data_IF_844413272631
#
_entry.id   IF_844413272631
#
_cell.length_a   1.000
_cell.length_b   1.000
_cell.length_c   1.000
_cell.angle_alpha   90.00
_cell.angle_beta   90.00
_cell.angle_gamma   90.00
#
_symmetry.space_group_name_H-M   'P 1'
#
loop_
_entity.id
_entity.type
_entity.pdbx_description
1 polymer ?
#
# COMPACT_ATOMS: atom_id res chain seq x y z
N UNK A 1 19.16 -4.11 0.06
CA UNK A 1 18.51 -3.30 -0.22
C UNK A 1 17.72 -3.87 -2.11
N UNK A 2 17.37 -5.08 -1.84
CA UNK A 2 16.46 -5.85 -3.40
C UNK A 2 15.58 -5.87 -3.51
N UNK A 3 14.79 -5.68 -2.32
CA UNK A 3 13.45 -5.79 -2.14
C UNK A 3 12.71 -4.67 -3.19
N UNK A 4 12.87 -3.49 -3.35
CA UNK A 4 12.36 -2.71 -4.42
C UNK A 4 12.38 -2.88 -5.58
N UNK A 5 13.51 -3.92 -5.77
CA UNK A 5 13.63 -4.21 -7.71
C UNK A 5 12.53 -5.30 -7.90
N UNK A 6 12.63 -6.36 -7.13
CA UNK A 6 11.57 -7.49 -7.14
C UNK A 6 9.88 -7.21 -6.87
N UNK A 7 9.35 -6.19 -6.30
CA UNK A 7 8.84 -5.33 -6.25
C UNK A 7 7.62 -4.82 -6.94
N UNK A 8 9.13 -3.30 -7.95
CA UNK A 8 8.19 -2.68 -8.81
C UNK A 8 7.69 -3.42 -9.94
N UNK A 9 6.36 -2.29 -10.54
CA UNK A 9 5.31 -3.35 -11.32
C UNK A 9 5.26 -4.24 -11.15
N UNK A 10 5.30 -5.33 -10.12
CA UNK A 10 4.50 -6.36 -10.36
C UNK A 10 3.18 -6.64 -10.09
N UNK A 11 2.64 -7.97 -10.89
CA UNK A 11 1.20 -8.62 -10.98
C UNK A 11 0.41 -8.01 -9.53
N UNK A 12 1.02 -8.02 -8.61
CA UNK A 12 0.41 -8.23 -7.15
C UNK A 12 0.54 -6.91 -6.47
N UNK A 13 -0.87 -6.35 -5.91
CA UNK A 13 -0.57 -5.03 -5.11
C UNK A 13 0.57 -5.20 -4.24
N UNK A 14 1.32 -4.23 -4.09
CA UNK A 14 2.11 -4.26 -2.82
C UNK A 14 2.09 -2.67 -2.43
N UNK A 15 1.83 -2.84 -0.79
CA UNK A 15 1.56 -2.01 0.11
C UNK A 15 2.77 -0.71 0.81
N UNK A 16 2.93 0.12 1.22
CA UNK A 16 3.94 0.31 1.73
C UNK A 16 3.41 0.64 3.12
N UNK A 17 3.88 0.07 4.40
CA UNK A 17 3.60 0.21 5.80
C UNK A 17 4.80 0.78 6.87
N UNK A 18 4.87 1.11 7.74
CA UNK A 18 5.86 1.41 8.91
C UNK A 18 6.02 0.34 9.93
N UNK A 19 7.14 0.16 10.42
CA UNK A 19 7.46 -0.29 11.62
C UNK A 19 7.09 0.21 12.74
N UNK A 20 7.10 1.52 12.33
CA UNK A 20 7.08 2.02 14.02
C UNK A 20 5.88 2.26 14.57
N UNK A 21 5.05 1.49 14.35
CA UNK A 21 3.88 1.86 15.18
C UNK A 21 2.60 2.78 15.39
N UNK A 22 3.45 3.82 14.86
CA UNK A 22 2.58 5.46 15.15
C UNK A 22 3.12 6.44 14.06
N UNK A 23 2.73 7.30 13.10
CA UNK A 23 2.79 8.21 12.33
C UNK A 23 2.65 7.57 10.88
N UNK A 24 2.38 8.85 9.96
CA UNK A 24 1.80 8.33 8.77
C UNK A 24 2.81 8.00 7.66
N UNK A 25 2.79 6.80 6.69
CA UNK A 25 3.61 6.86 5.69
C UNK A 25 3.10 7.40 4.66
N UNK A 26 3.62 8.86 4.09
CA UNK A 26 2.83 9.94 2.97
C UNK A 26 3.34 9.19 1.90
N UNK A 27 2.89 9.88 0.89
CA UNK A 27 3.63 9.19 -0.63
C UNK A 27 4.39 9.96 -0.73
N UNK A 28 5.48 9.12 -1.99
CA UNK A 28 6.36 9.85 -2.39
C UNK A 28 6.47 9.46 -3.91
N UNK A 29 6.86 10.09 -4.48
CA UNK A 29 7.17 9.69 -6.35
C UNK A 29 7.62 8.63 -6.73
N UNK A 30 8.36 7.76 -5.78
CA UNK A 30 8.93 6.70 -6.28
C UNK A 30 7.72 5.75 -5.99
N UNK A 31 6.50 6.18 -5.43
CA UNK A 31 5.84 4.60 -4.99
C UNK A 31 4.98 5.28 -6.32
N UNK A 32 4.25 6.30 -7.21
CA UNK A 32 3.61 6.32 -8.07
C UNK A 32 4.29 5.46 -9.38
N UNK A 33 5.50 5.89 -9.24
CA UNK A 33 6.44 5.45 -10.58
C UNK A 33 6.51 3.25 -10.33
N UNK A 34 6.30 2.90 -8.99
CA UNK A 34 6.82 1.61 -8.92
C UNK A 34 4.96 0.90 -8.66
N UNK A 35 4.30 1.57 -8.55
CA UNK A 35 2.97 1.08 -8.54
C UNK A 35 2.31 0.78 -6.94
N UNK A 36 3.05 1.34 -6.30
CA UNK A 36 2.96 1.23 -5.37
C UNK A 36 1.48 1.85 -4.44
N UNK A 37 1.06 1.42 -3.23
CA UNK A 37 0.12 1.86 -2.25
C UNK A 37 0.82 2.23 -1.11
N UNK A 38 0.43 3.08 -0.38
CA UNK A 38 0.26 4.32 0.52
C UNK A 38 -0.23 3.33 1.77
N UNK A 39 0.36 2.89 3.09
CA UNK A 39 -0.90 2.63 4.29
C UNK A 39 -1.43 3.41 5.04
N UNK A 40 -1.00 4.74 4.58
CA UNK A 40 -1.18 6.33 6.02
C UNK A 40 -1.03 5.66 7.28
N UNK A 41 -2.16 6.43 8.03
CA UNK A 41 -1.90 5.57 9.43
C UNK A 41 -2.28 4.47 10.03
N UNK A 42 -2.53 3.63 9.29
CA UNK A 42 -2.41 2.16 9.15
C UNK A 42 -1.31 1.35 9.58
N UNK A 43 -1.34 0.48 10.72
CA UNK A 43 -0.26 -0.58 11.29
C UNK A 43 -0.32 -1.29 9.97
N UNK A 44 0.94 -2.27 9.67
CA UNK A 44 1.51 -3.23 8.66
C UNK A 44 -0.07 -4.38 9.33
N UNK A 45 -0.25 -4.92 10.15
CA UNK A 45 -1.47 -5.33 10.63
C UNK A 45 -2.65 -4.86 9.80
N UNK A 46 -3.38 -4.25 10.39
CA UNK A 46 -4.51 -3.29 9.78
C UNK A 46 -4.41 -3.15 8.35
N UNK A 47 -3.53 -2.60 7.51
CA UNK A 47 -3.58 -2.24 6.17
C UNK A 47 -3.27 -3.66 5.62
N UNK A 48 -2.71 -4.86 6.16
CA UNK A 48 -3.06 -6.55 5.27
C UNK A 48 -4.54 -6.76 5.22
N UNK A 49 -5.19 -6.70 6.64
CA UNK A 49 -6.97 -6.90 6.70
C UNK A 49 -7.32 -5.62 5.39
N UNK A 50 -6.96 -4.46 5.12
CA UNK A 50 -8.14 -3.65 4.84
C UNK A 50 -7.84 -4.18 3.26
N UNK A 51 -6.33 -4.21 2.94
CA UNK A 51 -6.05 -5.40 1.15
C UNK A 51 -6.72 -6.29 1.11
N UNK A 52 -6.54 -6.93 2.13
CA UNK A 52 -7.67 -8.18 1.46
C UNK A 52 -9.09 -8.14 1.67
N UNK A 53 -9.73 -7.18 1.92
CA UNK A 53 -11.14 -7.22 1.96
C UNK A 53 -11.22 -6.33 0.81
N UNK A 54 -10.44 -5.04 0.61
CA UNK A 54 -10.16 -4.31 -0.77
C UNK A 54 -10.17 -4.83 -2.04
N UNK A 55 -9.31 -6.27 -2.28
CA UNK A 55 -9.46 -7.38 -2.49
C UNK A 55 -10.25 -7.59 -3.57
N UNK A 56 -11.30 -8.17 -2.41
CA UNK A 56 -12.77 -8.78 -2.56
C UNK A 56 -13.65 -8.05 -3.62
N UNK A 57 -13.16 -6.68 -3.77
CA UNK A 57 -14.19 -5.79 -4.12
C UNK A 57 -13.62 -5.18 -5.47
N UNK A 58 -12.35 -5.13 -5.41
CA UNK A 58 -11.83 -4.25 -7.15
C UNK A 58 -10.09 -4.66 -7.07
N UNK A 59 -9.52 -5.06 -7.98
CA UNK A 59 -7.97 -4.79 -8.36
C UNK A 59 -7.29 -3.74 -8.81
N UNK A 60 -8.77 -2.50 -9.23
CA UNK A 60 -8.02 -0.91 -9.16
C UNK A 60 -6.96 -0.56 -8.76
N UNK A 61 -6.04 -0.04 -8.72
CA UNK A 61 -4.87 0.43 -7.79
C UNK A 61 -5.27 1.87 -6.94
N UNK A 62 -6.08 2.24 -7.93
CA UNK A 62 -6.15 3.64 -7.10
C UNK A 62 -7.62 3.74 -6.29
N UNK A 63 -8.61 2.75 -6.49
CA UNK A 63 -9.62 2.55 -5.67
C UNK A 63 -9.26 1.81 -4.31
N UNK A 64 -7.81 0.94 -4.37
CA UNK A 64 -7.35 0.51 -3.30
C UNK A 64 -6.62 1.81 -2.98
N UNK A 65 -6.36 2.39 -3.31
CA UNK A 65 -5.48 3.92 -2.61
C UNK A 65 -6.37 4.55 -1.45
N UNK A 66 -8.08 4.60 -2.50
CA UNK A 66 -9.20 5.38 -1.82
C UNK A 66 -9.19 4.88 -0.46
N UNK A 67 -9.36 3.40 -0.58
CA UNK A 67 -9.86 2.99 0.90
C UNK A 67 -8.82 3.12 1.69
N UNK A 68 -7.74 3.55 1.60
CA UNK A 68 -6.80 3.27 2.52
C UNK A 68 -6.40 4.55 3.27
N UNK A 69 -6.97 5.69 2.64
CA UNK A 69 -7.39 7.15 3.10
C UNK A 69 -8.71 7.32 3.55
N UNK A 70 -9.47 6.67 3.31
CA UNK A 70 -11.04 6.88 3.78
C UNK A 70 -10.95 5.64 5.19
N UNK A 71 -10.48 4.86 5.13
CA UNK A 71 -10.20 3.99 6.37
C UNK A 71 -8.61 3.52 7.50
#
# INVERSE_FOLDING_TARGET
>A
QNVRQITQNTAFPTVRASRTGSGMVSAVPQDALAGYLVSDTLSPQKARILLMLGLTKTKNLKKLQQFFYEY
#
